data_IF_198330622143
#
_entry.id   IF_198330622143
#
_cell.length_a   1.000
_cell.length_b   1.000
_cell.length_c   1.000
_cell.angle_alpha   90.00
_cell.angle_beta   90.00
_cell.angle_gamma   90.00
#
_symmetry.space_group_name_H-M   'P 1'
#
loop_
_entity.id
_entity.type
_entity.pdbx_description
1 polymer ?
#
# COMPACT_ATOMS: atom_id res chain seq x y z
N UNK A 1 -62.99 -29.16 16.61
CA UNK A 1 -62.06 -29.63 16.86
C UNK A 1 -61.62 -29.70 15.47
N UNK A 2 -61.19 -28.81 14.33
CA UNK A 2 -60.70 -29.12 13.18
C UNK A 2 -58.98 -29.39 12.75
N UNK A 3 -59.22 -30.35 12.13
CA UNK A 3 -57.49 -31.11 11.83
C UNK A 3 -56.94 -30.09 10.91
N UNK A 4 -55.76 -29.35 11.48
CA UNK A 4 -55.37 -29.04 10.38
C UNK A 4 -54.23 -30.07 9.75
N UNK A 5 -54.72 -30.02 8.15
CA UNK A 5 -54.10 -30.51 7.17
C UNK A 5 -52.54 -30.48 7.01
N UNK A 6 -51.83 -31.84 7.11
CA UNK A 6 -50.39 -31.63 6.78
C UNK A 6 -49.79 -31.03 5.30
N UNK A 7 -50.69 -30.60 4.70
CA UNK A 7 -50.71 -29.96 3.72
C UNK A 7 -50.14 -28.66 3.48
N UNK A 8 -50.54 -27.91 4.31
CA UNK A 8 -50.26 -26.31 4.78
C UNK A 8 -48.83 -26.22 5.07
N UNK A 9 -48.00 -27.11 5.88
CA UNK A 9 -46.88 -27.23 6.84
C UNK A 9 -45.76 -27.23 5.26
N UNK A 10 -46.03 -27.59 4.47
CA UNK A 10 -45.24 -27.85 3.24
C UNK A 10 -44.88 -26.69 2.38
N UNK A 11 -45.96 -25.51 2.71
CA UNK A 11 -46.05 -24.63 1.69
C UNK A 11 -45.04 -23.27 2.18
N UNK A 12 -44.91 -23.30 3.49
CA UNK A 12 -44.06 -22.18 4.37
C UNK A 12 -42.78 -22.56 4.88
N UNK A 13 -42.19 -23.56 4.50
CA UNK A 13 -40.85 -23.77 4.60
C UNK A 13 -39.86 -23.30 3.38
N UNK A 14 -40.59 -23.52 2.34
CA UNK A 14 -40.09 -23.01 0.78
C UNK A 14 -39.47 -21.38 0.79
N UNK A 15 -39.84 -20.77 1.48
CA UNK A 15 -39.75 -18.82 1.31
C UNK A 15 -38.78 -18.46 2.49
N UNK A 16 -37.98 -19.35 3.19
CA UNK A 16 -36.80 -19.07 4.12
C UNK A 16 -35.68 -19.49 2.98
N UNK A 17 -35.03 -19.72 2.09
CA UNK A 17 -33.90 -20.29 1.41
C UNK A 17 -33.73 -19.60 0.68
N UNK A 18 -34.20 -18.27 -0.18
CA UNK A 18 -33.72 -17.54 -1.20
C UNK A 18 -33.15 -15.83 -0.53
N UNK A 19 -32.71 -16.27 0.41
CA UNK A 19 -31.48 -14.68 0.94
C UNK A 19 -30.18 -15.63 1.48
N UNK A 20 -29.42 -16.87 1.20
CA UNK A 20 -28.36 -17.28 0.60
C UNK A 20 -27.56 -17.25 -0.41
N UNK A 21 -27.58 -15.99 -0.81
CA UNK A 21 -26.89 -15.79 -2.05
C UNK A 21 -26.26 -14.21 -2.48
N UNK A 22 -25.71 -14.28 -1.62
CA UNK A 22 -24.39 -13.11 -1.80
C UNK A 22 -23.57 -12.72 -0.35
N UNK A 23 -22.75 -14.23 -0.50
CA UNK A 23 -21.58 -13.82 0.76
C UNK A 23 -20.93 -12.97 -0.95
N UNK A 24 -20.84 -11.72 -0.85
CA UNK A 24 -19.68 -11.02 -1.78
C UNK A 24 -18.31 -12.23 -1.47
N UNK A 25 -17.84 -12.78 -1.89
CA UNK A 25 -16.52 -13.68 -1.65
C UNK A 25 -15.49 -11.81 -1.95
N UNK A 26 -15.54 -12.03 -0.77
CA UNK A 26 -13.98 -10.63 -0.08
C UNK A 26 -13.11 -11.19 -0.80
N UNK A 27 -12.97 -11.49 -2.26
CA UNK A 27 -11.79 -10.92 -2.67
C UNK A 27 -10.95 -10.12 -1.67
N UNK A 28 -10.51 -9.45 -1.09
CA UNK A 28 -9.51 -8.64 -0.82
C UNK A 28 -8.56 -8.40 -1.87
N UNK A 29 -9.35 -7.57 -3.25
CA UNK A 29 -8.92 -6.50 -3.75
C UNK A 29 -8.43 -5.25 -2.80
N UNK A 30 -7.15 -5.31 -2.58
CA UNK A 30 -6.30 -4.31 -1.81
C UNK A 30 -7.08 -2.80 -2.92
N UNK A 31 -7.91 -2.89 -1.22
CA UNK A 31 -9.07 -1.41 -2.10
C UNK A 31 -8.12 -0.39 -2.48
N UNK A 32 -7.99 0.07 -3.96
CA UNK A 32 -6.46 1.05 -4.04
C UNK A 32 -7.17 2.35 -3.96
N UNK A 33 -6.94 2.45 -2.42
CA UNK A 33 -7.25 3.63 -1.34
C UNK A 33 -6.28 4.81 -2.51
N UNK A 34 -7.68 5.76 -1.81
CA UNK A 34 -7.28 7.19 -3.06
C UNK A 34 -6.43 8.00 -2.36
N UNK A 35 -6.08 8.93 -2.97
CA UNK A 35 -4.44 10.07 -2.41
C UNK A 35 -4.55 10.04 -1.02
N UNK A 36 -3.79 10.12 -0.16
CA UNK A 36 -3.57 9.96 1.30
C UNK A 36 -2.74 11.43 1.35
N UNK A 37 -3.41 12.13 2.34
CA UNK A 37 -2.42 13.45 3.12
C UNK A 37 -1.46 12.89 3.77
N UNK A 38 -0.63 13.16 3.61
CA UNK A 38 0.59 12.65 4.52
C UNK A 38 1.07 13.97 5.80
N UNK A 39 0.78 15.33 5.56
CA UNK A 39 1.06 16.28 6.72
C UNK A 39 1.79 17.30 5.81
N UNK A 40 2.10 18.24 6.67
CA UNK A 40 3.23 19.49 6.10
C UNK A 40 4.27 18.97 5.99
N UNK A 41 4.70 19.63 5.00
CA UNK A 41 6.11 19.27 4.03
C UNK A 41 7.67 19.15 4.89
N UNK A 42 7.22 19.88 5.71
CA UNK A 42 8.55 20.41 6.88
C UNK A 42 8.81 19.21 8.07
N UNK A 43 7.48 18.46 7.82
CA UNK A 43 7.74 17.36 8.89
C UNK A 43 8.97 16.64 8.25
N UNK A 44 8.89 16.47 7.02
CA UNK A 44 10.04 15.76 6.23
C UNK A 44 11.08 16.29 5.29
N UNK A 45 11.64 17.35 6.24
CA UNK A 45 13.03 18.25 5.93
C UNK A 45 13.98 17.80 6.31
N UNK A 46 13.88 16.46 7.55
CA UNK A 46 15.09 15.84 8.21
C UNK A 46 15.42 14.55 6.94
N UNK A 47 17.10 14.16 6.68
CA UNK A 47 17.06 13.49 5.65
C UNK A 47 16.87 11.29 6.61
N UNK A 48 16.03 11.12 5.78
CA UNK A 48 15.70 9.64 6.71
C UNK A 48 14.43 8.94 5.30
N UNK A 49 14.15 7.86 6.24
CA UNK A 49 12.78 6.92 5.86
C UNK A 49 11.64 7.29 7.24
N UNK A 50 10.39 7.66 6.84
CA UNK A 50 9.40 7.87 7.34
C UNK A 50 8.25 6.62 7.31
N UNK A 51 8.20 5.82 8.16
CA UNK A 51 7.71 4.32 7.81
C UNK A 51 5.92 4.31 8.39
N UNK A 52 6.02 5.34 8.86
CA UNK A 52 4.17 5.64 9.74
C UNK A 52 3.32 5.53 8.39
N UNK A 53 3.45 4.87 7.02
CA UNK A 53 2.71 5.18 6.10
C UNK A 53 3.00 3.53 5.61
N UNK A 54 3.73 2.58 6.11
CA UNK A 54 4.07 1.05 5.39
C UNK A 54 3.52 0.91 5.62
N UNK A 55 2.70 0.30 7.23
CA UNK A 55 1.73 -1.15 7.16
C UNK A 55 0.25 -0.27 6.95
N UNK A 56 -0.18 0.48 7.13
CA UNK A 56 -1.73 1.39 6.81
C UNK A 56 -1.83 1.35 5.62
N UNK A 57 -0.71 2.00 4.84
CA UNK A 57 -1.00 2.67 3.33
C UNK A 57 0.13 1.87 1.92
N UNK A 58 0.71 1.21 3.02
CA UNK A 58 1.75 0.51 2.21
C UNK A 58 2.56 0.88 1.07
N UNK A 59 3.33 2.35 1.77
CA UNK A 59 4.32 3.13 1.54
C UNK A 59 4.95 3.63 2.57
N UNK A 60 6.75 4.01 2.23
CA UNK A 60 7.25 4.74 3.25
C UNK A 60 7.50 6.17 2.39
N UNK A 61 7.68 7.28 3.38
CA UNK A 61 8.09 8.57 2.77
C UNK A 61 9.46 8.65 2.84
N UNK A 62 10.46 8.85 2.21
CA UNK A 62 11.96 9.16 2.25
C UNK A 62 12.53 10.09 1.56
N UNK A 63 12.89 10.82 2.60
CA UNK A 63 13.67 12.08 2.14
C UNK A 63 15.05 12.11 2.35
N UNK A 64 15.48 12.16 0.96
CA UNK A 64 16.85 12.17 0.61
C UNK A 64 17.42 13.26 -0.64
N UNK A 65 18.64 13.13 -0.10
CA UNK A 65 19.48 14.32 -1.76
C UNK A 65 18.28 15.80 -1.81
N UNK A 66 17.82 16.62 -1.32
CA UNK A 66 16.77 17.67 -1.48
C UNK A 66 15.70 16.78 -1.89
N UNK A 67 15.08 15.93 -2.20
CA UNK A 67 14.00 15.23 -2.95
C UNK A 67 13.00 14.18 -1.46
N UNK A 68 11.91 14.23 -1.63
CA UNK A 68 10.77 13.62 -1.18
C UNK A 68 10.13 12.85 -2.07
N UNK A 69 10.26 11.48 -1.55
CA UNK A 69 9.63 10.25 -2.77
C UNK A 69 8.68 9.32 -1.50
N UNK A 70 7.57 9.04 -2.20
CA UNK A 70 6.82 8.08 -1.83
C UNK A 70 7.04 6.80 -2.62
N UNK A 71 7.88 5.59 -1.75
CA UNK A 71 8.15 4.49 -2.09
C UNK A 71 7.28 3.19 -1.63
N UNK A 72 7.13 2.34 -2.40
CA UNK A 72 6.53 1.17 -1.99
C UNK A 72 7.06 0.51 -0.76
N UNK A 73 6.06 -0.04 0.38
CA UNK A 73 6.91 -1.14 1.76
C UNK A 73 6.44 -2.20 1.20
N UNK A 74 6.17 -3.04 -0.53
CA UNK A 74 5.83 -4.58 -0.81
C UNK A 74 7.11 -4.88 -2.00
N UNK A 75 7.49 -5.91 -1.22
CA UNK A 75 8.05 -6.74 -1.73
C UNK A 75 8.26 -6.76 -3.10
N UNK A 76 9.31 -6.68 -4.02
CA UNK A 76 8.78 -7.04 -5.76
C UNK A 76 9.00 -8.57 -5.96
N UNK A 77 9.52 -9.31 -4.79
CA UNK A 77 9.97 -10.76 -4.72
C UNK A 77 8.36 -11.61 -4.99
N UNK A 78 7.81 -11.40 -3.54
CA UNK A 78 6.55 -12.13 -3.62
C UNK A 78 5.58 -10.97 -2.42
N UNK A 79 5.31 -10.26 -2.50
CA UNK A 79 4.56 -9.38 -1.72
C UNK A 79 4.82 -8.98 -0.71
N UNK A 80 6.04 -9.37 0.37
CA UNK A 80 6.01 -9.30 1.54
C UNK A 80 6.13 -7.87 2.16
N UNK A 81 6.04 -7.48 3.31
CA UNK A 81 6.55 -6.72 3.78
C UNK A 81 7.96 -6.15 3.75
N UNK A 82 8.13 -5.10 3.42
CA UNK A 82 9.87 -4.43 3.68
C UNK A 82 9.20 -3.44 5.11
N UNK A 83 10.40 -3.85 5.64
CA UNK A 83 11.19 -2.98 6.89
C UNK A 83 12.39 -2.22 6.62
N UNK A 84 12.60 -1.06 7.07
CA UNK A 84 14.16 -0.94 7.53
C UNK A 84 15.08 -1.71 8.15
N UNK A 85 15.98 -2.31 7.31
CA UNK A 85 17.16 -2.75 7.62
C UNK A 85 17.72 -2.37 9.40
N UNK A 86 17.17 -3.52 10.14
CA UNK A 86 17.97 -2.98 11.99
C UNK A 86 19.30 -3.47 11.82
N UNK A 87 19.90 -3.74 11.11
CA UNK A 87 21.56 -3.71 10.76
C UNK A 87 22.07 -2.93 10.36
N UNK A 88 21.39 -2.55 9.60
CA UNK A 88 22.04 -1.58 8.22
C UNK A 88 20.90 -0.13 8.08
N UNK A 89 20.42 0.73 9.00
CA UNK A 89 19.43 1.67 8.59
C UNK A 89 19.38 2.47 7.65
N UNK A 90 20.60 2.35 6.67
CA UNK A 90 20.52 2.82 5.14
C UNK A 90 20.32 1.82 3.75
N UNK A 91 19.30 0.89 4.42
CA UNK A 91 18.62 0.05 3.71
C UNK A 91 17.62 0.08 4.18
N UNK A 92 16.29 -1.01 3.39
CA UNK A 92 15.56 -1.11 3.63
C UNK A 92 15.43 -3.15 3.41
N UNK A 93 14.83 -3.68 4.15
CA UNK A 93 14.97 -5.13 3.46
C UNK A 93 13.46 -5.97 3.90
N UNK A 94 13.33 -7.25 3.40
CA UNK A 94 11.96 -7.96 3.11
C UNK A 94 12.98 -9.33 4.02
N UNK A 95 12.24 -9.08 5.15
CA UNK A 95 12.71 -10.03 6.33
C UNK A 95 12.28 -11.55 5.50
N UNK A 96 11.09 -11.93 5.33
CA UNK A 96 10.86 -13.29 4.61
C UNK A 96 11.80 -13.65 3.66
N UNK A 97 12.52 -13.33 2.75
CA UNK A 97 13.61 -13.93 1.64
C UNK A 97 14.61 -13.17 1.56
N UNK A 98 14.92 -12.20 2.78
CA UNK A 98 16.57 -11.23 2.57
C UNK A 98 16.45 -10.68 1.67
N UNK A 99 15.55 -10.22 0.68
CA UNK A 99 15.69 -8.76 -0.75
C UNK A 99 16.37 -7.58 0.36
N UNK A 100 17.14 -7.43 0.03
CA UNK A 100 17.61 -5.82 0.12
C UNK A 100 17.48 -5.01 -0.87
N UNK A 101 17.40 -3.44 -0.14
CA UNK A 101 17.10 -2.21 -1.05
C UNK A 101 17.75 -1.10 -0.49
N UNK A 102 18.02 -0.23 -1.29
CA UNK A 102 18.54 0.75 -0.95
C UNK A 102 17.57 2.00 -0.15
N UNK A 103 17.55 3.12 -0.03
CA UNK A 103 16.92 3.91 0.71
C UNK A 103 15.75 4.37 -0.62
N UNK A 104 16.14 4.90 -1.92
CA UNK A 104 15.96 5.26 -2.95
C UNK A 104 15.08 4.22 -3.10
N UNK A 105 14.70 3.30 -3.40
CA UNK A 105 13.84 1.65 -3.78
C UNK A 105 14.76 1.27 -4.67
N UNK A 106 16.02 1.03 -4.60
CA UNK A 106 16.90 0.12 -5.86
C UNK A 106 17.70 -1.00 -4.94
N UNK A 107 16.71 -2.28 -6.12
CA UNK A 107 17.28 -3.45 -5.25
C UNK A 107 18.69 -3.89 -5.33
N UNK A 108 19.48 -4.25 -3.64
CA UNK A 108 20.69 -4.26 -3.67
C UNK A 108 20.77 -5.71 -3.56
N UNK A 109 20.47 -6.77 -3.34
CA UNK A 109 20.32 -8.14 -3.28
C UNK A 109 19.44 -8.77 -3.65
N UNK A 110 19.12 -9.92 -4.13
CA UNK A 110 18.60 -10.97 -4.44
C UNK A 110 17.51 -11.48 -3.45
N UNK A 111 16.64 -12.23 -3.43
CA UNK A 111 16.08 -12.66 -4.42
C UNK A 111 14.92 -11.61 -5.02
N UNK A 112 14.74 -10.34 -4.86
CA UNK A 112 14.02 -9.21 -5.81
C UNK A 112 14.59 -9.10 -6.83
N UNK A 113 14.62 -9.10 -7.88
CA UNK A 113 14.89 -8.72 -9.21
C UNK A 113 14.45 -7.52 -9.47
N UNK A 114 13.76 -6.83 -9.17
CA UNK A 114 13.58 -5.35 -9.63
C UNK A 114 13.27 -4.13 -7.97
N UNK A 115 13.54 -3.37 -8.90
CA UNK A 115 13.32 -2.01 -7.09
C UNK A 115 11.97 -2.05 -6.88
N UNK A 116 12.00 -1.21 -5.73
CA UNK A 116 10.69 -0.71 -5.46
C UNK A 116 9.92 0.36 -5.89
N UNK A 117 9.05 0.15 -6.95
CA UNK A 117 8.03 1.07 -7.54
C UNK A 117 7.93 2.42 -6.37
N UNK A 118 7.90 3.52 -6.85
CA UNK A 118 7.61 4.81 -6.12
C UNK A 118 5.84 4.90 -6.93
N UNK A 119 5.39 6.21 -5.78
CA UNK A 119 3.69 6.06 -6.49
C UNK A 119 4.21 8.08 -6.32
N UNK A 120 2.49 8.53 -7.10
CA UNK A 120 2.81 9.72 -7.13
C UNK A 120 2.69 10.75 -5.81
N UNK A 121 3.51 11.57 -5.76
CA UNK A 121 3.63 12.50 -5.28
C UNK A 121 3.60 13.90 -5.36
N UNK A 122 2.70 14.72 -4.90
CA UNK A 122 2.90 16.39 -4.71
C UNK A 122 2.50 16.80 -3.94
N UNK A 123 2.59 18.35 -3.83
CA UNK A 123 2.47 19.08 -2.70
C UNK A 123 0.98 20.07 -2.92
N UNK A 124 0.01 20.24 -2.11
CA UNK A 124 -1.18 20.74 -2.38
C UNK A 124 -0.90 22.19 -1.84
N UNK A 125 -1.86 23.12 -2.17
CA UNK A 125 -1.66 24.73 -1.95
C UNK A 125 -1.17 25.32 0.04
N UNK A 126 -1.69 24.02 0.60
CA UNK A 126 -0.97 24.02 1.87
C UNK A 126 0.31 23.88 2.71
N UNK A 127 1.03 23.62 1.33
CA UNK A 127 2.30 22.26 1.54
C UNK A 127 2.04 21.25 2.33
N UNK A 128 0.93 20.71 1.95
CA UNK A 128 1.05 19.33 2.68
C UNK A 128 0.81 18.30 1.64
N UNK A 129 1.77 17.02 2.06
CA UNK A 129 2.16 15.72 1.47
C UNK A 129 1.10 15.05 0.58
N UNK A 130 0.87 15.08 -0.50
CA UNK A 130 -0.36 14.41 -1.01
C UNK A 130 0.01 13.12 -1.75
N UNK A 131 -0.03 11.69 -1.29
CA UNK A 131 0.72 10.47 -2.01
C UNK A 131 -0.42 9.60 -2.87
N UNK A 132 -0.21 9.35 -4.11
CA UNK A 132 -1.67 8.75 -4.64
C UNK A 132 -1.02 7.34 -4.81
N UNK A 133 -0.85 6.23 -4.29
CA UNK A 133 -0.88 4.86 -4.42
C UNK A 133 -1.33 4.19 -4.82
N UNK A 134 -2.12 4.61 -6.58
CA UNK A 134 -3.28 4.21 -7.27
C UNK A 134 -2.11 4.60 -8.53
N UNK A 135 -0.84 5.22 -8.64
CA UNK A 135 -0.18 5.63 -9.68
C UNK A 135 1.03 5.26 -9.40
N UNK A 136 1.68 4.80 -9.98
CA UNK A 136 3.21 3.74 -10.06
C UNK A 136 4.01 4.27 -10.76
N UNK A 137 5.07 4.19 -10.39
CA UNK A 137 6.28 4.28 -11.29
C UNK A 137 7.67 3.71 -10.92
N UNK A 138 7.64 2.90 -11.94
CA UNK A 138 8.88 1.48 -12.38
C UNK A 138 10.28 2.45 -11.67
N UNK A 139 11.42 1.64 -11.48
CA UNK A 139 12.62 2.24 -11.45
C UNK A 139 13.00 3.43 -13.20
N UNK A 140 12.71 2.74 -14.32
CA UNK A 140 12.69 3.47 -15.53
C UNK A 140 11.94 4.75 -15.21
N UNK A 141 11.41 5.10 -14.76
CA UNK A 141 10.18 6.61 -14.36
C UNK A 141 10.63 7.16 -13.29
N UNK A 142 11.42 6.86 -12.77
CA UNK A 142 11.58 7.82 -11.53
C UNK A 142 12.00 8.87 -11.47
N UNK A 143 12.35 9.54 -12.89
CA UNK A 143 12.63 10.48 -13.11
C UNK A 143 11.37 11.54 -13.76
N UNK A 144 10.57 10.84 -13.60
CA UNK A 144 8.56 11.89 -14.11
C UNK A 144 8.72 12.46 -12.71
N UNK A 145 8.60 13.88 -13.03
CA UNK A 145 7.99 14.97 -11.87
C UNK A 145 6.94 14.87 -10.57
N UNK A 146 6.54 13.53 -11.35
CA UNK A 146 5.29 13.64 -10.34
C UNK A 146 5.44 12.40 -9.00
N UNK A 147 7.13 11.47 -9.31
CA UNK A 147 7.42 10.52 -8.48
C UNK A 147 8.40 10.88 -7.51
N UNK A 148 8.09 12.51 -7.06
CA UNK A 148 9.25 12.88 -6.09
C UNK A 148 8.76 14.71 -5.96
N UNK A 149 9.06 14.93 -4.75
CA UNK A 149 8.69 16.49 -4.87
C UNK A 149 10.10 16.75 -4.18
N UNK A 150 10.80 18.01 -4.79
CA UNK A 150 11.83 19.13 -4.44
C UNK A 150 11.54 19.69 -2.98
N UNK A 151 12.82 19.41 -2.12
CA UNK A 151 12.36 20.17 -1.09
C UNK A 151 13.51 21.16 -0.61
N UNK A 152 13.04 22.55 -0.61
CA UNK A 152 13.55 23.68 -0.76
C UNK A 152 14.54 23.51 0.13
#
# INVERSE_FOLDING_TARGET
MSELNRREFVAAAAAACAFCVACPENVLAATAKGPVDAGDVSAFAKEGVYDAFSQSQGFFLISSRGKLYATSSTCTHKANQVSIDSENHGQLKCEKHGSLFSLDGRVVKPPAKRSLPRYAIKLDAKKHVIVDPTKRFEEANWQNPASFVKLG
#
